data_IF_232272808473
#
_entry.id   IF_232272808473
#
_cell.length_a   1.000
_cell.length_b   1.000
_cell.length_c   1.000
_cell.angle_alpha   90.00
_cell.angle_beta   90.00
_cell.angle_gamma   90.00
#
_symmetry.space_group_name_H-M   'P 1'
#
loop_
_entity.id
_entity.type
_entity.pdbx_description
1 polymer ?
#
# COMPACT_ATOMS: atom_id res chain seq x y z
N UNK A 1 35.47 1.18 -51.05
CA UNK A 1 34.03 1.54 -50.57
C UNK A 1 33.91 0.50 -49.63
N UNK A 2 34.68 0.47 -48.19
CA UNK A 2 34.52 -0.36 -46.88
C UNK A 2 34.87 0.13 -45.47
N UNK A 3 34.29 0.97 -45.51
CA UNK A 3 34.68 1.93 -44.23
C UNK A 3 33.53 2.27 -44.06
N UNK A 4 32.71 2.05 -44.36
CA UNK A 4 31.18 2.74 -44.05
C UNK A 4 30.10 2.13 -43.71
N UNK A 5 30.30 0.76 -43.27
CA UNK A 5 29.33 -0.46 -43.47
C UNK A 5 29.28 -0.05 -41.56
N UNK A 6 30.50 0.11 -40.76
CA UNK A 6 30.85 -0.20 -39.55
C UNK A 6 29.92 0.67 -38.68
N UNK A 7 29.63 2.19 -39.09
CA UNK A 7 29.41 3.03 -38.27
C UNK A 7 27.59 2.79 -37.88
N UNK A 8 26.78 2.60 -39.20
CA UNK A 8 25.43 2.11 -39.39
C UNK A 8 24.97 1.20 -37.79
N UNK A 9 25.99 -0.10 -37.61
CA UNK A 9 25.50 -0.92 -36.60
C UNK A 9 25.54 -1.17 -35.08
N UNK A 10 26.65 0.42 -34.99
CA UNK A 10 26.85 0.54 -33.77
C UNK A 10 25.83 2.14 -32.77
N UNK A 11 24.63 2.45 -34.11
CA UNK A 11 23.42 3.54 -33.80
C UNK A 11 22.43 2.46 -33.45
N UNK A 12 22.24 1.09 -33.96
CA UNK A 12 21.05 0.50 -33.28
C UNK A 12 20.52 -0.02 -32.60
N UNK A 13 21.99 -0.45 -31.51
CA UNK A 13 21.99 -0.94 -30.58
C UNK A 13 21.93 0.22 -28.87
N UNK A 14 21.82 1.56 -29.48
CA UNK A 14 21.88 2.54 -28.34
C UNK A 14 20.07 2.94 -28.16
N UNK A 15 19.71 2.36 -29.13
CA UNK A 15 18.19 3.25 -29.74
C UNK A 15 17.26 2.14 -28.81
N UNK A 16 17.50 0.63 -28.61
CA UNK A 16 16.95 -0.22 -27.85
C UNK A 16 16.89 -0.18 -26.11
N UNK A 17 18.00 0.41 -25.66
CA UNK A 17 18.28 0.48 -23.96
C UNK A 17 17.23 1.70 -23.59
N UNK A 18 16.73 2.77 -24.42
CA UNK A 18 16.23 3.89 -23.70
C UNK A 18 14.77 3.74 -23.61
N UNK A 19 13.73 2.51 -23.79
CA UNK A 19 12.71 2.47 -23.54
C UNK A 19 12.18 1.30 -22.22
N UNK A 20 12.91 1.15 -21.67
CA UNK A 20 13.09 -0.21 -20.51
C UNK A 20 12.79 0.30 -18.80
N UNK A 21 12.35 1.68 -19.24
CA UNK A 21 12.38 2.00 -17.35
C UNK A 21 11.24 2.98 -17.49
N UNK A 22 10.37 3.59 -18.12
CA UNK A 22 9.19 4.02 -17.58
C UNK A 22 7.88 2.95 -18.02
N UNK A 23 7.93 1.89 -18.82
CA UNK A 23 6.62 1.07 -19.14
C UNK A 23 6.36 0.11 -17.95
N UNK A 24 7.05 0.10 -16.93
CA UNK A 24 6.80 -0.81 -15.86
C UNK A 24 5.58 -0.90 -14.92
N UNK A 25 5.56 0.98 -14.79
CA UNK A 25 4.50 1.13 -14.16
C UNK A 25 3.28 1.21 -14.45
N UNK A 26 3.26 1.53 -15.73
CA UNK A 26 1.88 1.99 -16.44
C UNK A 26 1.39 0.21 -16.71
N UNK A 27 1.93 -0.57 -17.26
CA UNK A 27 1.55 -2.06 -17.34
C UNK A 27 0.89 -2.20 -16.15
N UNK A 28 1.44 -2.21 -14.65
CA UNK A 28 0.92 -2.96 -13.85
C UNK A 28 -0.76 -2.60 -13.06
N UNK A 29 -1.07 -1.14 -13.71
CA UNK A 29 -2.40 -1.23 -13.34
C UNK A 29 -3.41 -1.51 -14.78
N UNK A 30 -2.86 -2.90 -15.43
CA UNK A 30 -3.84 -3.29 -16.36
C UNK A 30 -4.01 -4.45 -15.88
N UNK A 31 -3.13 -5.02 -14.97
CA UNK A 31 -3.10 -6.25 -14.35
C UNK A 31 -4.34 -6.78 -13.49
N UNK A 32 -5.20 -8.05 -13.50
CA UNK A 32 -5.59 -7.68 -12.43
C UNK A 32 -5.41 -7.54 -11.08
N UNK A 33 -6.36 -7.18 -10.52
CA UNK A 33 -6.21 -7.20 -8.63
C UNK A 33 -5.57 -8.65 -8.07
N UNK A 34 -4.38 -8.09 -7.45
CA UNK A 34 -3.82 -9.38 -6.60
C UNK A 34 -4.41 -9.64 -5.58
N UNK A 35 -5.19 -10.72 -5.07
CA UNK A 35 -5.30 -11.26 -4.01
C UNK A 35 -4.57 -11.39 -2.75
N UNK A 36 -4.47 -11.02 -1.52
CA UNK A 36 -3.64 -11.02 -0.69
C UNK A 36 -4.27 -12.02 0.45
N UNK A 37 -3.97 -12.85 1.02
CA UNK A 37 -4.27 -13.99 1.78
C UNK A 37 -3.35 -14.42 2.79
N UNK A 38 -1.90 -14.52 2.62
CA UNK A 38 -0.84 -15.19 3.61
C UNK A 38 0.56 -14.22 2.97
N UNK A 39 0.38 -12.51 3.00
CA UNK A 39 1.24 -11.82 2.86
C UNK A 39 2.98 -11.90 3.77
N UNK A 40 3.97 -11.77 3.19
CA UNK A 40 5.44 -12.19 3.81
C UNK A 40 5.07 -11.29 5.24
N UNK A 41 5.51 -11.79 6.29
CA UNK A 41 5.32 -10.60 7.35
C UNK A 41 6.40 -9.27 7.42
N UNK A 42 7.69 -8.96 6.16
CA UNK A 42 8.16 -7.87 6.26
C UNK A 42 7.86 -6.63 5.12
N UNK A 43 6.67 -7.15 4.67
CA UNK A 43 5.75 -7.16 3.26
C UNK A 43 4.79 -5.37 3.85
N UNK A 44 4.52 -4.84 2.56
CA UNK A 44 4.01 -3.48 3.06
C UNK A 44 2.15 -4.12 2.85
N UNK A 45 1.71 -4.97 2.20
CA UNK A 45 0.73 -5.67 2.44
C UNK A 45 0.55 -6.44 4.08
N UNK A 46 1.43 -7.06 4.50
CA UNK A 46 1.14 -7.81 6.13
C UNK A 46 0.95 -6.46 7.12
N UNK A 47 1.75 -5.41 6.88
CA UNK A 47 0.61 -4.10 7.22
C UNK A 47 -0.85 -3.78 7.14
N UNK A 48 -0.87 -3.74 5.90
CA UNK A 48 -2.09 -3.44 5.42
C UNK A 48 -3.30 -4.68 5.73
N UNK A 49 -3.01 -5.92 5.65
CA UNK A 49 -3.72 -7.52 6.54
C UNK A 49 -3.80 -6.88 8.67
N UNK A 50 -2.84 -6.20 8.90
CA UNK A 50 -2.61 -6.65 10.39
C UNK A 50 -3.96 -5.35 10.60
N UNK A 51 -3.88 -4.22 10.07
CA UNK A 51 -4.84 -3.24 10.13
C UNK A 51 -6.06 -3.69 10.11
N UNK A 52 -6.65 -4.47 8.59
CA UNK A 52 -8.06 -4.65 9.04
C UNK A 52 -8.08 -5.93 9.53
N UNK A 53 -7.20 -6.39 9.74
CA UNK A 53 -7.69 -7.30 11.44
C UNK A 53 -8.07 -6.74 12.24
N UNK A 54 -7.07 -5.96 12.98
CA UNK A 54 -7.71 -5.53 14.07
C UNK A 54 -9.45 -4.56 13.72
N UNK A 55 -9.16 -3.82 12.37
CA UNK A 55 -10.51 -3.49 12.44
C UNK A 55 -11.73 -4.20 12.17
N UNK A 56 -11.43 -5.32 11.77
CA UNK A 56 -12.60 -6.56 12.04
C UNK A 56 -12.90 -7.03 13.69
N UNK A 57 -11.84 -6.69 14.14
CA UNK A 57 -12.44 -6.80 15.59
C UNK A 57 -13.79 -5.87 16.23
N UNK A 58 -14.78 -6.68 17.06
CA UNK A 58 -16.27 -5.88 17.09
C UNK A 58 -16.29 -4.90 17.95
N UNK A 59 -15.18 -4.78 18.78
CA UNK A 59 -14.74 -4.19 20.63
C UNK A 59 -14.07 -2.59 19.83
N UNK A 60 -14.50 -1.95 19.69
CA UNK A 60 -13.72 -0.33 19.29
C UNK A 60 -12.53 -0.24 20.06
N UNK A 61 -12.59 -0.51 21.27
CA UNK A 61 -11.21 -0.61 21.92
C UNK A 61 -10.45 -1.57 22.12
N UNK A 62 -10.58 -2.54 21.84
CA UNK A 62 -9.65 -3.73 21.79
C UNK A 62 -9.06 -3.30 19.95
N UNK A 63 -9.57 -3.15 19.38
CA UNK A 63 -9.56 -2.82 17.81
C UNK A 63 -8.46 -1.72 17.63
N UNK A 64 -8.46 -0.93 18.41
CA UNK A 64 -7.83 0.78 18.71
C UNK A 64 -6.84 -0.15 19.33
N UNK A 65 -6.78 -0.84 20.14
CA UNK A 65 -5.34 -1.27 21.20
C UNK A 65 -4.40 -1.90 19.61
N UNK A 66 -5.23 -2.74 18.84
CA UNK A 66 -4.44 -3.97 17.94
C UNK A 66 -3.76 -3.09 16.58
N UNK A 67 -4.49 -1.63 16.33
CA UNK A 67 -4.03 -0.93 15.08
C UNK A 67 -3.34 0.06 15.20
N UNK A 68 -3.21 0.60 16.71
CA UNK A 68 -2.59 1.37 17.24
C UNK A 68 -1.12 1.00 16.60
N UNK A 69 -0.25 0.07 17.29
CA UNK A 69 0.82 -0.22 16.84
C UNK A 69 1.57 -0.33 15.39
N UNK A 70 0.77 -0.11 14.46
CA UNK A 70 0.97 -0.22 13.18
C UNK A 70 0.55 1.29 12.63
N UNK A 71 0.66 2.21 13.37
CA UNK A 71 0.62 3.52 12.89
C UNK A 71 2.48 4.16 13.00
N UNK A 72 2.49 5.13 12.27
CA UNK A 72 3.92 5.55 12.14
C UNK A 72 4.30 6.41 13.59
N UNK A 73 5.55 5.93 13.91
CA UNK A 73 5.84 7.22 15.29
C UNK A 73 5.62 8.46 15.08
N UNK A 74 5.62 9.29 14.35
CA UNK A 74 5.24 10.30 13.20
C UNK A 74 3.58 10.81 13.76
N UNK A 75 2.68 9.91 13.47
CA UNK A 75 1.52 10.01 13.84
C UNK A 75 1.22 9.92 15.27
N UNK A 76 1.91 9.36 16.36
CA UNK A 76 2.05 8.98 17.75
C UNK A 76 2.66 9.97 18.28
N UNK A 77 3.24 11.28 17.67
CA UNK A 77 3.91 12.19 18.70
C UNK A 77 3.60 13.28 19.64
N UNK A 78 2.10 13.61 19.38
CA UNK A 78 1.30 14.22 20.17
C UNK A 78 -0.34 14.00 20.08
N UNK A 79 -1.05 14.43 21.78
CA UNK A 79 -2.25 13.63 21.93
C UNK A 79 -2.84 13.61 20.95
N UNK A 80 -3.25 15.01 20.31
CA UNK A 80 -3.77 15.03 19.27
C UNK A 80 -3.96 14.85 18.31
N UNK A 81 -2.81 14.16 17.65
CA UNK A 81 -2.59 13.80 16.25
C UNK A 81 -3.52 11.98 16.57
N UNK A 82 -2.38 11.41 17.78
CA UNK A 82 -3.59 10.42 18.16
C UNK A 82 -4.89 9.92 18.40
N UNK A 83 -5.04 11.11 18.80
CA UNK A 83 -6.82 11.34 19.02
C UNK A 83 -7.52 11.35 18.34
N UNK A 84 -6.56 12.43 16.89
CA UNK A 84 -7.36 12.35 15.48
C UNK A 84 -7.72 10.99 14.76
N UNK A 85 -6.50 10.09 14.93
CA UNK A 85 -6.16 8.61 14.22
C UNK A 85 -7.63 7.82 14.70
N UNK A 86 -7.84 7.86 16.11
CA UNK A 86 -8.77 6.96 16.81
C UNK A 86 -10.09 7.70 16.33
N UNK A 87 -10.82 8.46 16.99
CA UNK A 87 -11.82 9.42 16.21
C UNK A 87 -11.94 9.61 15.32
N UNK A 88 -11.31 9.84 14.14
CA UNK A 88 -11.90 9.83 12.66
C UNK A 88 -11.42 8.75 11.60
N UNK A 89 -9.73 8.70 11.36
CA UNK A 89 -9.37 7.97 10.42
C UNK A 89 -9.58 5.93 10.73
N UNK A 90 -9.56 5.72 12.26
CA UNK A 90 -9.72 4.47 12.32
C UNK A 90 -11.13 4.05 12.87
N UNK A 91 -11.85 5.22 13.43
CA UNK A 91 -13.29 4.91 13.30
C UNK A 91 -14.06 4.79 11.82
N UNK A 92 -13.65 5.48 11.04
CA UNK A 92 -13.97 5.24 9.30
C UNK A 92 -13.84 4.33 9.34
N UNK A 93 -12.55 3.41 9.22
CA UNK A 93 -12.07 2.04 8.73
C UNK A 93 -12.72 1.28 9.32
N UNK A 94 -12.71 1.05 11.00
CA UNK A 94 -13.42 0.11 11.55
C UNK A 94 -15.19 0.13 11.21
N UNK A 95 -16.03 0.73 11.01
CA UNK A 95 -17.23 0.26 10.41
C UNK A 95 -17.63 0.31 9.15
N UNK A 96 -16.04 0.42 8.10
CA UNK A 96 -16.16 0.06 6.94
C UNK A 96 -15.86 -1.40 6.36
N UNK A 97 -14.61 -1.48 7.45
CA UNK A 97 -13.53 -2.58 6.73
C UNK A 97 -14.31 -3.72 6.05
N UNK A 98 -15.47 -4.24 6.60
CA UNK A 98 -16.03 -5.59 6.31
C UNK A 98 -17.32 -5.83 5.46
N UNK A 99 -17.28 -4.20 4.73
CA UNK A 99 -18.18 -3.72 4.17
C UNK A 99 -18.09 -3.84 2.47
N UNK A 100 -17.03 -3.00 2.69
CA UNK A 100 -16.19 -2.58 1.59
C UNK A 100 -14.68 -2.69 0.74
N UNK A 101 -13.96 -3.93 1.45
CA UNK A 101 -12.84 -4.35 1.39
C UNK A 101 -12.62 -5.65 1.35
N UNK A 102 -13.67 -6.73 1.82
CA UNK A 102 -13.63 -7.85 2.04
C UNK A 102 -14.85 -8.47 1.72
N UNK A 103 -14.35 -9.62 0.82
CA UNK A 103 -15.59 -10.52 0.06
C UNK A 103 -16.14 -11.24 1.19
N UNK A 104 -15.52 -12.04 2.12
CA UNK A 104 -15.68 -12.33 3.03
C UNK A 104 -15.58 -11.64 4.79
N UNK A 105 -16.70 -11.15 5.37
CA UNK A 105 -16.19 -10.53 6.78
C UNK A 105 -15.52 -11.14 7.83
N UNK A 106 -15.21 -12.76 7.55
CA UNK A 106 -14.49 -13.08 8.59
C UNK A 106 -13.43 -13.35 8.43
N UNK A 107 -12.90 -13.14 7.16
CA UNK A 107 -11.73 -13.50 6.69
C UNK A 107 -10.60 -12.00 6.16
N UNK A 108 -9.56 -11.60 6.89
CA UNK A 108 -8.35 -10.92 6.28
C UNK A 108 -7.93 -11.02 4.99
N UNK A 109 -8.72 -11.09 4.15
CA UNK A 109 -8.43 -11.43 2.81
C UNK A 109 -9.32 -10.25 2.16
N UNK A 110 -8.05 -9.66 1.54
CA UNK A 110 -8.30 -8.25 0.43
C UNK A 110 -7.34 -8.51 -0.91
N UNK A 111 -7.97 -7.59 -2.02
CA UNK A 111 -7.58 -7.02 -3.42
C UNK A 111 -6.73 -5.97 -3.02
N UNK A 112 -5.40 -6.11 -3.39
CA UNK A 112 -4.51 -5.07 -4.30
C UNK A 112 -4.61 -4.98 -5.71
N UNK A 113 -4.66 -3.69 -5.86
CA UNK A 113 -5.38 -3.44 -7.53
C UNK A 113 -3.58 -3.35 -7.97
N UNK A 114 -2.89 -2.25 -7.15
CA UNK A 114 -1.78 -2.24 -7.79
C UNK A 114 -1.06 -1.29 -6.54
N UNK A 115 0.51 -1.17 -6.34
CA UNK A 115 1.30 -0.22 -5.49
C UNK A 115 2.17 0.95 -6.26
N UNK A 116 2.38 2.13 -5.87
CA UNK A 116 2.75 2.73 -5.77
C UNK A 116 4.27 3.12 -4.96
N UNK A 117 5.64 2.92 -5.55
CA UNK A 117 6.92 3.71 -4.63
C UNK A 117 7.07 4.96 -4.87
N UNK A 118 6.90 5.60 -3.66
CA UNK A 118 6.70 7.61 -4.17
C UNK A 118 8.43 7.66 -3.31
N UNK A 119 9.00 6.70 -2.97
CA UNK A 119 10.70 7.14 -2.44
C UNK A 119 11.46 5.71 -2.11
N UNK A 120 12.11 5.48 -3.32
CA UNK A 120 13.26 4.13 -3.14
C UNK A 120 12.95 3.20 -1.81
N UNK A 121 12.29 2.50 -1.58
CA UNK A 121 12.25 1.40 -0.31
C UNK A 121 12.06 2.31 0.87
N UNK A 122 11.69 3.46 0.46
CA UNK A 122 11.02 4.18 2.08
C UNK A 122 9.66 4.89 2.34
N UNK A 123 8.81 4.82 1.30
CA UNK A 123 7.31 4.97 0.88
C UNK A 123 6.71 4.65 -0.11
N UNK A 124 5.55 4.02 0.14
CA UNK A 124 4.90 3.10 -0.78
C UNK A 124 3.27 3.38 -0.29
N UNK A 125 2.24 3.55 -1.69
CA UNK A 125 0.94 3.28 -1.40
C UNK A 125 0.85 2.02 -1.97
N UNK A 126 -0.48 1.49 -1.08
CA UNK A 126 -1.24 0.15 -1.74
C UNK A 126 -2.39 0.57 -2.09
N UNK A 127 -2.80 0.81 -3.21
CA UNK A 127 -4.27 1.12 -3.55
C UNK A 127 -5.08 -0.58 -3.53
N UNK A 128 -5.81 -0.37 -2.05
CA UNK A 128 -6.84 -1.87 -2.08
C UNK A 128 -7.99 -1.60 -2.78
N UNK A 129 -8.38 -2.44 -3.18
CA UNK A 129 -9.64 -2.37 -3.89
C UNK A 129 -10.99 -2.09 -2.87
N UNK A 130 -11.76 -1.20 -3.22
CA UNK A 130 -12.98 -0.86 -2.74
C UNK A 130 -13.90 -1.63 -3.90
N UNK A 131 -14.86 -2.48 -3.06
CA UNK A 131 -16.40 -3.11 -3.52
C UNK A 131 -17.35 -2.34 -4.28
N UNK A 132 -17.56 -1.33 -3.04
CA UNK A 132 -18.36 -0.12 -3.60
C UNK A 132 -18.21 0.85 -4.46
N UNK A 133 -17.02 1.13 -5.21
CA UNK A 133 -16.03 2.32 -6.14
C UNK A 133 -15.25 1.34 -6.94
N UNK A 134 -15.45 1.96 -8.31
CA UNK A 134 -13.96 1.44 -9.05
C UNK A 134 -12.78 2.21 -9.00
N UNK A 135 -12.44 2.92 -8.13
CA UNK A 135 -11.61 3.67 -7.39
C UNK A 135 -11.11 2.62 -6.46
N UNK A 136 -9.92 2.02 -6.05
CA UNK A 136 -8.91 1.92 -5.31
C UNK A 136 -8.41 2.54 -3.98
N UNK A 137 -8.59 2.36 -2.70
CA UNK A 137 -8.40 3.17 -1.68
C UNK A 137 -7.02 3.09 -1.43
N UNK A 138 -6.36 4.01 -1.31
CA UNK A 138 -5.04 4.14 -1.03
C UNK A 138 -4.36 4.12 0.46
N UNK A 139 -3.33 3.32 0.54
CA UNK A 139 -2.85 3.22 2.85
C UNK A 139 -1.42 3.41 2.16
N UNK A 140 -1.02 4.61 2.50
CA UNK A 140 0.26 5.02 2.29
C UNK A 140 0.77 4.60 3.98
N UNK A 141 2.39 3.53 3.54
CA UNK A 141 3.31 3.27 4.42
C UNK A 141 4.74 3.53 4.25
N UNK A 142 5.13 4.18 5.47
CA UNK A 142 6.84 4.58 5.35
C UNK A 142 7.48 3.35 6.46
N UNK A 143 8.85 4.24 5.78
CA UNK A 143 9.87 2.90 6.67
C UNK A 143 9.57 3.47 8.37
N UNK A 144 9.72 3.11 9.27
CA UNK A 144 9.53 4.22 10.80
C UNK A 144 11.19 3.69 11.58
N UNK A 145 12.02 4.66 11.36
CA UNK A 145 13.17 4.71 12.32
C UNK A 145 13.13 4.28 13.36
N UNK A 146 11.85 4.75 14.40
CA UNK A 146 11.58 4.45 15.59
C UNK A 146 11.31 2.68 15.87
N UNK A 147 10.69 2.16 14.93
CA UNK A 147 10.39 1.15 14.53
C UNK A 147 11.23 0.08 14.15
N UNK A 148 12.07 -0.04 14.06
CA UNK A 148 13.53 -0.88 13.53
C UNK A 148 13.54 -0.46 11.71
N UNK A 149 13.22 0.42 11.04
CA UNK A 149 12.26 0.69 10.08
C UNK A 149 11.62 -0.52 9.64
N UNK A 150 10.69 -0.73 10.34
CA UNK A 150 9.71 -1.63 9.79
C UNK A 150 8.74 -0.60 8.86
N UNK A 151 7.44 -1.48 8.13
CA UNK A 151 6.64 -0.96 7.24
C UNK A 151 5.29 -0.18 8.35
N UNK A 152 5.49 1.10 8.20
CA UNK A 152 4.33 1.72 9.63
C UNK A 152 3.12 2.58 8.46
N UNK A 153 2.00 2.90 8.90
CA UNK A 153 0.56 3.31 8.49
C UNK A 153 1.05 5.01 8.43
N UNK A 154 1.51 5.66 7.62
CA UNK A 154 1.63 7.48 7.71
C UNK A 154 0.16 7.88 7.40
N UNK A 155 -0.78 7.47 6.31
CA UNK A 155 -2.09 7.75 5.71
C UNK A 155 -2.60 6.63 5.33
N UNK A 156 -3.98 6.72 6.01
CA UNK A 156 -5.23 5.36 5.67
C UNK A 156 -6.47 6.40 5.41
N UNK A 157 -7.19 5.82 4.33
CA UNK A 157 -8.14 6.15 3.65
C UNK A 157 -9.20 5.21 3.80
N UNK A 158 -8.87 4.10 4.22
CA UNK A 158 -9.48 2.64 4.07
C UNK A 158 -11.09 3.25 4.99
N UNK A 159 -11.82 2.94 4.73
CA UNK A 159 -13.29 3.71 5.14
C UNK A 159 -13.91 5.34 5.02
N UNK A 160 -13.40 5.68 4.36
CA UNK A 160 -13.81 7.11 3.51
C UNK A 160 -14.29 6.63 2.36
#
# INVERSE_FOLDING_TARGET
>A
MRRLALAFSLALFVLLAGVATSGCKDIQRLLPAKTIEDPDKDSPEYVVQQIIKAAMNDDFEVAWKQFRPWLHSQQLQTHASELNWKQFNFNAMHRNVKRLYLEDPTKPIFKVDYTEEIKDDQEIKVFVVNMASDMPTPVLLTRDPAANNEWRVRQCSLGL
#
